data_IF_097855364746
#
_entry.id   IF_097855364746
#
_cell.length_a   1.000
_cell.length_b   1.000
_cell.length_c   1.000
_cell.angle_alpha   90.00
_cell.angle_beta   90.00
_cell.angle_gamma   90.00
#
_symmetry.space_group_name_H-M   'P 1'
#
loop_
_entity.id
_entity.type
_entity.pdbx_description
1 polymer ?
#
# COMPACT_ATOMS: atom_id res chain seq x y z
N UNK A 1 15.58 17.88 -13.25
CA UNK A 1 14.04 18.55 -13.92
C UNK A 1 12.91 17.58 -14.18
N UNK A 2 12.00 17.09 -13.48
CA UNK A 2 10.99 16.56 -13.92
C UNK A 2 9.85 17.45 -13.32
N UNK A 3 9.55 18.39 -14.17
CA UNK A 3 8.16 19.58 -14.39
C UNK A 3 7.30 18.51 -14.84
N UNK A 4 6.06 18.78 -13.80
CA UNK A 4 4.90 19.43 -14.24
C UNK A 4 4.42 19.27 -15.25
N UNK A 5 4.33 17.81 -15.93
CA UNK A 5 3.64 16.93 -17.24
C UNK A 5 2.12 17.30 -16.94
N UNK A 6 1.21 18.14 -16.01
CA UNK A 6 -0.11 18.34 -15.58
C UNK A 6 -0.32 19.62 -15.98
N UNK A 7 0.65 20.84 -16.23
CA UNK A 7 0.36 22.13 -16.13
C UNK A 7 0.77 21.98 -17.76
N UNK A 8 0.43 21.14 -19.00
CA UNK A 8 1.04 21.04 -20.21
C UNK A 8 -0.37 20.53 -20.86
N UNK A 9 -1.31 21.56 -21.77
CA UNK A 9 -2.10 20.92 -22.35
C UNK A 9 -2.52 20.03 -22.80
N UNK A 10 -1.47 18.79 -22.88
CA UNK A 10 -1.33 17.50 -23.31
C UNK A 10 -2.06 16.76 -21.83
N UNK A 11 -1.48 17.52 -20.55
CA UNK A 11 -1.36 16.06 -19.39
C UNK A 11 -2.79 16.21 -18.67
N UNK A 12 -3.52 17.14 -19.02
CA UNK A 12 -5.14 17.71 -18.36
C UNK A 12 -6.01 16.52 -19.61
N UNK A 13 -5.70 16.62 -20.58
CA UNK A 13 -6.54 15.81 -21.96
C UNK A 13 -6.26 14.55 -22.11
N UNK A 14 -4.87 13.92 -21.65
CA UNK A 14 -4.85 12.23 -21.23
C UNK A 14 -5.11 11.85 -20.27
N UNK A 15 -5.37 12.82 -18.63
CA UNK A 15 -6.23 12.19 -18.01
C UNK A 15 -7.54 12.30 -18.21
N UNK A 16 -8.35 12.89 -18.72
CA UNK A 16 -9.51 13.31 -18.88
C UNK A 16 -10.02 11.63 -19.93
N UNK A 17 -9.21 11.72 -21.14
CA UNK A 17 -9.63 10.46 -21.90
C UNK A 17 -8.68 9.14 -21.39
N UNK A 18 -8.12 9.15 -19.98
CA UNK A 18 -8.37 7.90 -18.94
C UNK A 18 -9.52 7.76 -18.33
N UNK A 19 -9.94 8.97 -17.50
CA UNK A 19 -11.30 8.70 -16.89
C UNK A 19 -12.50 8.31 -17.64
N UNK A 20 -12.06 8.78 -19.22
CA UNK A 20 -13.52 8.57 -20.12
C UNK A 20 -13.33 7.29 -20.49
N UNK A 21 -12.03 6.38 -20.52
CA UNK A 21 -11.69 5.06 -21.08
C UNK A 21 -11.99 4.09 -19.78
N UNK A 22 -11.96 4.44 -18.17
CA UNK A 22 -11.74 3.81 -17.08
C UNK A 22 -13.39 3.71 -16.96
N UNK A 23 -14.71 4.73 -17.35
CA UNK A 23 -15.94 4.86 -17.48
C UNK A 23 -16.49 4.17 -18.28
N UNK A 24 -15.96 3.48 -19.29
CA UNK A 24 -16.52 3.03 -20.35
C UNK A 24 -17.90 3.53 -20.98
N UNK A 25 -19.17 2.58 -21.19
CA UNK A 25 -20.31 3.07 -21.93
C UNK A 25 -20.98 4.00 -20.99
N UNK A 26 -20.55 4.32 -19.44
CA UNK A 26 -20.98 5.35 -18.83
C UNK A 26 -20.26 6.67 -18.50
N UNK A 27 -19.05 7.03 -19.18
CA UNK A 27 -18.43 7.80 -19.85
C UNK A 27 -19.28 9.61 -20.03
N UNK A 28 -20.38 9.86 -19.72
CA UNK A 28 -20.70 11.23 -19.59
C UNK A 28 -20.01 12.41 -19.67
N UNK A 29 -19.82 13.56 -20.38
CA UNK A 29 -19.05 14.01 -20.24
C UNK A 29 -19.01 15.14 -19.27
N UNK A 30 -20.44 15.37 -18.05
CA UNK A 30 -20.41 15.91 -16.92
C UNK A 30 -19.78 14.98 -15.74
N UNK A 31 -19.88 13.72 -16.23
CA UNK A 31 -19.31 12.72 -14.86
C UNK A 31 -18.14 12.66 -15.30
N UNK A 32 -17.53 12.37 -16.27
CA UNK A 32 -16.07 12.76 -17.17
C UNK A 32 -15.45 14.18 -15.95
N UNK A 33 -15.95 14.93 -16.65
CA UNK A 33 -15.41 16.48 -15.78
C UNK A 33 -15.42 16.57 -14.38
N UNK A 34 -16.21 15.86 -13.60
CA UNK A 34 -16.80 16.08 -11.95
C UNK A 34 -15.20 15.23 -11.74
N UNK A 35 -15.40 13.87 -12.27
CA UNK A 35 -14.37 13.43 -11.69
C UNK A 35 -12.76 13.51 -11.90
N UNK A 36 -12.19 14.35 -13.11
CA UNK A 36 -11.49 14.91 -13.39
C UNK A 36 -11.04 15.96 -12.09
N UNK A 37 -12.21 16.74 -12.36
CA UNK A 37 -12.38 17.95 -11.40
C UNK A 37 -12.07 17.84 -9.80
N UNK A 38 -12.37 16.52 -9.25
CA UNK A 38 -12.37 15.73 -8.04
C UNK A 38 -10.68 15.20 -7.80
N UNK A 39 -10.20 14.64 -9.29
CA UNK A 39 -9.18 14.32 -9.21
C UNK A 39 -7.54 15.47 -8.94
N UNK A 40 -8.41 16.22 -9.68
CA UNK A 40 -7.29 17.64 -9.59
C UNK A 40 -7.46 18.25 -8.21
N UNK A 41 -8.43 18.26 -7.57
CA UNK A 41 -9.09 19.39 -6.12
C UNK A 41 -8.06 18.70 -5.47
N UNK A 42 -8.27 17.25 -5.71
CA UNK A 42 -7.55 16.28 -4.56
C UNK A 42 -5.89 16.19 -4.39
N UNK A 43 -5.64 17.18 -5.32
CA UNK A 43 -3.93 17.49 -4.91
C UNK A 43 -3.24 18.07 -4.04
N UNK A 44 -2.89 17.16 -3.28
CA UNK A 44 -2.21 18.41 -1.64
C UNK A 44 -1.46 19.21 -2.54
N UNK A 45 -1.92 20.51 -2.42
CA UNK A 45 -0.40 21.43 -2.68
C UNK A 45 0.65 21.28 -1.80
N UNK A 46 2.14 20.76 -2.96
CA UNK A 46 3.40 20.65 -2.50
C UNK A 46 4.13 19.95 -2.59
N UNK A 47 3.60 18.46 -3.33
CA UNK A 47 4.62 16.76 -2.97
C UNK A 47 4.41 16.17 -4.48
N UNK A 48 4.27 17.25 -5.54
CA UNK A 48 4.40 16.48 -6.69
C UNK A 48 5.89 16.47 -6.93
N UNK A 49 6.96 15.71 -6.89
CA UNK A 49 8.05 15.71 -6.79
C UNK A 49 9.14 14.84 -6.36
N UNK A 50 8.82 14.28 -5.49
CA UNK A 50 9.95 13.42 -4.77
C UNK A 50 9.45 12.26 -4.73
N UNK A 51 10.79 11.39 -5.10
CA UNK A 51 11.06 10.72 -5.86
C UNK A 51 10.13 9.98 -3.88
N UNK A 52 10.25 8.61 -4.10
CA UNK A 52 9.51 7.91 -3.23
C UNK A 52 10.91 7.67 -2.09
N UNK A 53 10.59 8.53 -1.47
CA UNK A 53 11.70 8.35 0.01
C UNK A 53 11.73 7.17 0.65
N UNK A 54 12.62 6.94 1.68
CA UNK A 54 12.74 5.62 2.49
C UNK A 54 11.14 5.73 2.93
N UNK A 55 10.45 4.88 3.14
CA UNK A 55 9.05 4.19 3.86
C UNK A 55 9.05 5.30 4.89
N UNK A 56 8.02 5.98 5.80
CA UNK A 56 8.03 6.30 6.85
C UNK A 56 8.55 5.61 7.84
N UNK A 57 9.50 5.28 8.57
CA UNK A 57 9.05 4.58 10.01
C UNK A 57 8.16 4.03 10.45
N UNK A 58 7.30 3.25 10.95
CA UNK A 58 6.21 2.94 11.36
C UNK A 58 5.98 4.21 12.41
N UNK A 59 4.85 4.52 12.80
CA UNK A 59 4.49 5.72 13.66
C UNK A 59 5.22 5.64 15.14
N UNK A 60 6.05 5.76 15.70
CA UNK A 60 6.65 5.76 16.70
C UNK A 60 5.89 5.98 17.74
N UNK A 61 4.40 5.51 18.03
CA UNK A 61 3.69 6.04 19.12
C UNK A 61 2.94 4.88 19.05
N UNK A 62 3.08 4.15 18.49
CA UNK A 62 1.89 2.63 18.71
C UNK A 62 1.86 2.20 20.30
N UNK A 63 0.91 2.00 20.89
CA UNK A 63 1.74 1.34 22.34
C UNK A 63 2.28 -0.16 21.88
N UNK A 64 3.34 -0.25 23.06
CA UNK A 64 4.26 -1.75 22.96
C UNK A 64 3.11 -2.77 22.74
N UNK A 65 3.62 -4.12 22.19
CA UNK A 65 2.97 -5.23 21.70
C UNK A 65 2.06 -5.50 23.53
N UNK A 66 0.93 -5.88 23.44
CA UNK A 66 0.51 -6.64 24.41
C UNK A 66 1.01 -7.88 25.09
N UNK A 67 1.09 -7.65 26.73
CA UNK A 67 2.31 -8.51 26.87
C UNK A 67 2.09 -10.08 26.18
N UNK A 68 3.26 -10.65 25.53
CA UNK A 68 3.04 -11.91 24.89
C UNK A 68 2.72 -11.92 23.72
N UNK A 69 2.65 -10.80 23.07
CA UNK A 69 2.21 -10.41 21.62
C UNK A 69 3.41 -10.21 21.27
N UNK A 70 3.70 -10.77 19.57
CA UNK A 70 4.67 -10.25 19.00
C UNK A 70 4.71 -9.34 17.57
N UNK A 71 5.04 -8.43 17.80
CA UNK A 71 4.62 -6.98 16.66
C UNK A 71 5.47 -7.58 15.97
N UNK A 72 5.01 -7.63 14.71
CA UNK A 72 5.92 -7.75 13.53
C UNK A 72 5.46 -6.98 12.05
N UNK A 73 6.48 -7.06 10.96
CA UNK A 73 6.64 -5.78 9.98
C UNK A 73 6.07 -6.90 8.68
N UNK A 74 4.97 -6.66 8.30
CA UNK A 74 4.32 -7.46 6.99
C UNK A 74 4.81 -6.67 5.66
N UNK A 75 5.75 -7.01 5.01
CA UNK A 75 6.13 -6.13 3.68
C UNK A 75 5.43 -7.02 2.45
N UNK A 76 4.84 -6.05 1.22
CA UNK A 76 4.33 -7.07 0.06
C UNK A 76 4.58 -5.83 -0.98
N UNK A 77 5.04 -6.40 -2.25
CA UNK A 77 5.15 -5.56 -3.53
C UNK A 77 5.25 -6.62 -4.40
N UNK A 78 4.66 -6.01 -5.59
CA UNK A 78 4.22 -6.57 -6.70
C UNK A 78 3.35 -5.44 -7.65
N UNK A 79 2.68 -6.47 -8.56
CA UNK A 79 1.54 -5.71 -9.84
C UNK A 79 0.48 -5.52 -9.10
N UNK A 80 -0.13 -4.15 -9.26
CA UNK A 80 -1.12 -3.79 -8.65
C UNK A 80 -2.57 -4.46 -8.92
N UNK A 81 -2.93 -5.65 -8.24
CA UNK A 81 -4.70 -6.65 -8.72
C UNK A 81 -5.53 -6.16 -8.00
N UNK A 82 -6.51 -6.25 -8.11
CA UNK A 82 -7.90 -6.17 -7.13
C UNK A 82 -7.70 -7.30 -6.26
N UNK A 83 -8.17 -6.85 -5.13
CA UNK A 83 -7.78 -8.28 -3.74
C UNK A 83 -6.62 -8.51 -3.24
N UNK A 84 -5.24 -8.10 -3.46
CA UNK A 84 -4.11 -8.64 -3.21
C UNK A 84 -3.94 -7.89 -1.64
N UNK A 85 -4.58 -6.49 -1.40
CA UNK A 85 -4.34 -6.72 0.02
C UNK A 85 -5.25 -6.66 1.05
N UNK A 86 -6.15 -7.42 0.51
CA UNK A 86 -7.68 -8.23 1.24
C UNK A 86 -7.38 -9.54 1.43
N UNK A 87 -6.44 -10.32 0.67
CA UNK A 87 -6.32 -11.67 0.82
C UNK A 87 -4.76 -11.77 1.30
N UNK A 88 -4.43 -10.55 1.59
CA UNK A 88 -2.74 -10.52 2.73
C UNK A 88 -3.59 -10.40 3.98
N UNK A 89 -4.53 -9.51 4.32
CA UNK A 89 -5.27 -8.87 5.55
C UNK A 89 -6.24 -10.28 6.39
N UNK A 90 -6.54 -10.96 4.98
CA UNK A 90 -7.45 -11.99 5.36
C UNK A 90 -6.82 -12.98 6.11
N UNK A 91 -5.35 -13.94 5.37
CA UNK A 91 -4.44 -14.59 6.07
C UNK A 91 -3.74 -13.91 7.14
N UNK A 92 -3.29 -12.73 7.97
CA UNK A 92 -3.20 -12.54 9.06
C UNK A 92 -4.61 -12.31 10.12
N UNK A 93 -5.46 -12.09 9.87
CA UNK A 93 -6.42 -12.37 10.36
C UNK A 93 -6.87 -13.65 10.94
N UNK A 94 -6.89 -14.77 9.71
CA UNK A 94 -7.03 -15.81 9.89
C UNK A 94 -5.65 -16.26 10.77
N UNK A 95 -4.66 -15.92 11.01
CA UNK A 95 -3.43 -16.18 12.15
C UNK A 95 -3.98 -15.47 13.57
N UNK A 96 -4.98 -14.65 13.76
CA UNK A 96 -5.07 -14.41 14.81
C UNK A 96 -4.37 -13.10 15.08
N UNK A 97 -4.15 -12.72 13.83
CA UNK A 97 -3.12 -11.20 14.21
C UNK A 97 -4.17 -9.95 13.67
N UNK A 98 -3.92 -8.88 14.89
CA UNK A 98 -4.31 -7.54 14.97
C UNK A 98 -3.63 -6.29 14.10
N UNK A 99 -4.34 -5.96 13.51
CA UNK A 99 -3.61 -4.91 12.56
C UNK A 99 -3.22 -3.74 13.04
N UNK A 100 -2.18 -3.00 13.00
CA UNK A 100 -2.21 -1.21 13.83
C UNK A 100 -2.25 -0.53 12.91
N UNK A 101 -1.33 -0.62 11.70
CA UNK A 101 -1.17 0.14 10.61
C UNK A 101 -0.84 -0.15 9.60
N UNK A 102 -1.43 0.25 8.54
CA UNK A 102 -1.65 0.00 6.90
C UNK A 102 -1.04 1.28 5.80
N UNK A 103 0.68 0.94 5.30
CA UNK A 103 1.03 1.89 4.72
C UNK A 103 0.83 1.61 3.08
N UNK A 104 0.26 1.86 2.16
CA UNK A 104 0.04 1.37 0.93
C UNK A 104 0.47 2.77 -0.13
N UNK A 105 1.50 2.62 -0.88
CA UNK A 105 1.56 3.66 -2.23
C UNK A 105 1.25 2.40 -3.36
N UNK A 106 0.92 2.63 -4.54
CA UNK A 106 0.64 2.48 -5.57
C UNK A 106 1.61 3.16 -7.04
N UNK A 107 2.04 2.85 -7.74
CA UNK A 107 3.23 3.83 -8.50
C UNK A 107 3.31 2.70 -10.05
N UNK A 108 3.08 3.46 -11.14
CA UNK A 108 2.99 2.91 -12.01
C UNK A 108 2.41 1.68 -12.29
N UNK A 109 1.50 1.06 -12.06
CA UNK A 109 0.81 -0.68 -12.11
C UNK A 109 1.28 -1.31 -11.03
N UNK A 110 2.39 -0.89 -10.42
CA UNK A 110 3.08 -1.45 -8.86
C UNK A 110 2.71 -1.17 -7.81
N UNK A 111 2.22 -1.92 -6.77
CA UNK A 111 1.78 -1.70 -5.09
C UNK A 111 3.00 -2.00 -4.57
N UNK A 112 3.20 -1.26 -3.43
CA UNK A 112 4.18 -1.60 -2.16
C UNK A 112 3.05 -1.58 -0.96
N UNK A 113 2.96 -2.24 0.12
CA UNK A 113 2.36 -2.09 1.11
C UNK A 113 3.26 -2.83 2.72
N UNK A 114 3.21 -1.99 2.95
CA UNK A 114 3.60 -2.49 4.76
C UNK A 114 2.85 -2.48 5.63
N UNK A 115 2.35 -3.62 6.39
CA UNK A 115 1.61 -3.95 7.66
C UNK A 115 2.07 -3.59 9.24
N UNK A 116 1.85 -2.78 9.84
CA UNK A 116 2.01 -3.29 11.15
C UNK A 116 1.16 -4.09 11.97
N UNK A 117 1.68 -5.81 12.92
CA UNK A 117 0.33 -6.02 13.29
C UNK A 117 0.82 -6.78 14.72
N UNK A 118 -0.06 -7.15 15.69
CA UNK A 118 0.41 -8.16 16.25
C UNK A 118 -0.18 -9.38 16.65
N UNK A 119 0.95 -10.27 16.59
CA UNK A 119 0.55 -11.80 16.35
C UNK A 119 0.11 -11.68 18.21
N UNK A 120 -0.79 -12.92 18.19
CA UNK A 120 -0.81 -13.74 19.51
C UNK A 120 0.50 -14.18 20.17
N UNK A 121 0.38 -14.54 21.49
CA UNK A 121 1.76 -14.91 22.15
C UNK A 121 1.92 -16.40 21.56
N UNK A 122 1.32 -17.46 21.21
CA UNK A 122 0.95 -18.39 20.74
C UNK A 122 0.97 -18.77 19.35
N UNK A 123 1.05 -17.37 19.07
CA UNK A 123 1.20 -17.81 17.22
C UNK A 123 2.71 -18.16 17.00
N UNK A 124 2.33 -19.61 16.02
CA UNK A 124 3.57 -20.15 15.27
C UNK A 124 4.17 -18.77 14.26
N UNK A 125 5.10 -17.69 14.48
CA UNK A 125 5.38 -17.49 13.82
C UNK A 125 6.20 -17.36 12.41
N UNK A 126 6.71 -18.35 12.06
CA UNK A 126 6.97 -19.50 11.16
C UNK A 126 5.57 -20.07 9.96
N UNK A 127 4.98 -20.83 10.63
CA UNK A 127 3.81 -21.21 10.32
C UNK A 127 2.56 -19.70 9.58
N UNK A 128 2.92 -18.30 10.17
CA UNK A 128 2.17 -17.45 9.74
C UNK A 128 3.21 -16.80 8.92
N UNK A 129 4.39 -17.06 8.36
CA UNK A 129 5.33 -16.38 7.50
C UNK A 129 4.84 -17.26 6.27
N UNK A 130 5.22 -18.62 6.50
CA UNK A 130 4.91 -19.59 5.28
C UNK A 130 3.44 -19.34 4.66
N UNK A 131 2.64 -18.98 5.24
CA UNK A 131 1.23 -18.43 4.86
C UNK A 131 0.80 -17.73 3.91
N UNK A 132 1.71 -16.54 4.34
CA UNK A 132 1.70 -15.01 4.10
C UNK A 132 2.36 -15.36 2.55
N UNK A 133 3.66 -16.08 2.63
CA UNK A 133 4.23 -16.02 1.38
C UNK A 133 3.69 -17.02 0.66
N UNK A 134 3.04 -18.07 0.72
CA UNK A 134 2.25 -18.80 -0.46
C UNK A 134 0.96 -18.04 -0.77
N UNK A 135 0.05 -17.17 0.04
CA UNK A 135 -0.81 -16.79 -0.48
C UNK A 135 -0.14 -15.13 -1.68
N UNK A 136 0.76 -14.78 -1.05
CA UNK A 136 1.58 -13.95 -1.86
C UNK A 136 1.85 -14.14 -3.10
N UNK A 137 2.63 -15.61 -3.28
CA UNK A 137 2.81 -16.54 -4.56
C UNK A 137 2.38 -16.49 -5.75
N UNK A 138 0.52 -17.08 -4.76
CA UNK A 138 -0.50 -17.25 -5.74
C UNK A 138 -1.16 -16.25 -6.51
N UNK A 139 -0.38 -15.09 -6.37
CA UNK A 139 -1.01 -13.38 -6.37
C UNK A 139 0.09 -12.70 -7.32
N UNK A 140 1.27 -13.23 -7.22
CA UNK A 140 2.39 -12.89 -8.14
C UNK A 140 2.99 -11.80 -7.29
N UNK A 141 2.37 -12.08 -5.97
CA UNK A 141 3.23 -10.46 -5.06
C UNK A 141 4.08 -11.36 -4.02
N UNK A 142 5.51 -10.59 -3.95
CA UNK A 142 6.06 -11.28 -2.52
C UNK A 142 6.30 -10.38 -1.42
N UNK A 143 5.91 -11.34 -0.09
CA UNK A 143 5.54 -10.62 0.89
C UNK A 143 6.72 -11.16 1.66
N UNK A 144 7.03 -10.08 2.53
CA UNK A 144 8.03 -10.56 4.22
C UNK A 144 7.38 -10.58 5.45
N UNK A 145 8.02 -10.98 5.88
CA UNK A 145 7.46 -10.51 7.25
C UNK A 145 8.56 -11.18 8.09
N UNK A 146 8.94 -9.61 9.20
CA UNK A 146 10.15 -9.54 10.02
C UNK A 146 9.19 -8.79 11.42
N UNK A 147 10.04 -9.73 12.06
CA UNK A 147 10.05 -8.79 13.40
C UNK A 147 9.94 -7.10 13.73
N UNK A 148 9.41 -6.83 14.06
CA UNK A 148 9.61 -5.19 14.28
C UNK A 148 10.63 -4.30 14.65
N UNK A 149 11.51 -5.13 15.72
CA UNK A 149 13.06 -4.90 16.43
C UNK A 149 13.59 -4.91 15.23
N UNK A 150 14.03 -6.11 14.34
CA UNK A 150 14.87 -6.70 12.92
C UNK A 150 14.21 -5.30 12.11
N UNK A 151 12.96 -5.45 11.80
CA UNK A 151 12.92 -3.89 10.65
C UNK A 151 13.32 -3.05 11.12
N UNK A 152 13.32 -1.91 12.48
CA UNK A 152 13.79 -1.04 12.64
C UNK A 152 15.38 -1.29 12.91
N UNK A 153 16.08 -2.14 13.45
CA UNK A 153 17.59 -2.72 13.37
C UNK A 153 18.15 -1.89 11.74
N UNK A 154 18.06 -2.66 10.60
CA UNK A 154 17.84 -2.80 9.54
C UNK A 154 17.60 -1.19 8.55
N UNK A 155 16.99 -0.62 9.15
CA UNK A 155 16.36 0.76 8.66
C UNK A 155 16.93 2.03 9.30
N UNK A 156 17.64 2.01 11.04
CA UNK A 156 18.14 3.04 11.47
C UNK A 156 19.24 3.56 10.66
N UNK A 157 19.44 4.84 10.35
CA UNK A 157 19.87 5.62 9.58
C UNK A 157 21.68 5.29 10.65
#
# INVERSE_FOLDING_TARGET
>A
MPSDNLSRPGGVRALIDRIASALGPEATPERVERVARAVLDARPSGEAGRAPGPLPPPASGAPGPAEGAARVVVTAYGQDRPGVLAAITAELSASGANILDVSQKVLQGYFTVVLVADLAADADLGAVRDALVARGEAMGTRVLLQHEELFQAMHRP
#
